data_IF_950733286999
#
_entry.id   IF_950733286999
#
_cell.length_a   1.000
_cell.length_b   1.000
_cell.length_c   1.000
_cell.angle_alpha   90.00
_cell.angle_beta   90.00
_cell.angle_gamma   90.00
#
_symmetry.space_group_name_H-M   'P 1'
#
loop_
_entity.id
_entity.type
_entity.pdbx_description
1 polymer ?
#
# COMPACT_ATOMS: atom_id res chain seq x y z
N UNK A 1 22.71 -11.79 -14.89
CA UNK A 1 22.85 -10.27 -14.30
C UNK A 1 21.28 -9.67 -14.33
N UNK A 2 20.18 -10.19 -14.00
CA UNK A 2 18.34 -9.90 -13.52
C UNK A 2 18.18 -8.98 -13.39
N UNK A 3 18.73 -7.53 -13.45
CA UNK A 3 17.87 -6.46 -13.59
C UNK A 3 16.69 -6.00 -13.69
N UNK A 4 15.19 -7.41 -13.67
CA UNK A 4 14.21 -7.11 -14.09
C UNK A 4 13.63 -6.68 -12.35
N UNK A 5 13.69 -5.45 -11.78
CA UNK A 5 13.39 -4.74 -10.34
C UNK A 5 12.44 -3.88 -10.69
N UNK A 6 11.60 -4.22 -11.81
CA UNK A 6 10.34 -3.18 -11.53
C UNK A 6 9.23 -3.84 -12.34
N UNK A 7 8.87 -5.08 -12.03
CA UNK A 7 7.62 -5.25 -11.77
C UNK A 7 6.30 -4.21 -11.76
N UNK A 8 6.48 -3.62 -12.68
CA UNK A 8 5.48 -2.76 -12.61
C UNK A 8 3.77 -3.13 -12.60
N UNK A 9 3.34 -1.96 -11.14
CA UNK A 9 1.95 -2.47 -11.04
C UNK A 9 0.94 -2.41 -11.96
N UNK A 10 0.15 -3.76 -12.18
CA UNK A 10 -0.72 -3.41 -12.94
C UNK A 10 -1.88 -2.86 -12.86
N UNK A 11 -3.02 -2.85 -14.01
CA UNK A 11 -4.11 -2.01 -13.16
C UNK A 11 -4.95 -2.55 -11.92
N UNK A 12 -5.25 -3.75 -11.93
CA UNK A 12 -5.39 -4.84 -11.07
C UNK A 12 -5.06 -4.50 -9.28
N UNK A 13 -3.77 -4.72 -9.36
CA UNK A 13 -2.30 -4.45 -8.28
C UNK A 13 -3.34 -2.83 -7.73
N UNK A 14 -3.59 -1.98 -8.25
CA UNK A 14 -3.87 -0.19 -8.20
C UNK A 14 -4.94 -0.42 -7.49
N UNK A 15 -5.86 -1.05 -8.15
CA UNK A 15 -7.45 -0.88 -7.72
C UNK A 15 -7.20 -1.69 -6.37
N UNK A 16 -6.83 -3.02 -6.79
CA UNK A 16 -7.09 -3.38 -5.38
C UNK A 16 -6.46 -2.62 -4.02
N UNK A 17 -5.03 -2.09 -4.58
CA UNK A 17 -4.62 -1.42 -3.32
C UNK A 17 -5.49 -0.30 -2.71
N UNK A 18 -5.92 0.55 -3.81
CA UNK A 18 -7.14 1.60 -3.86
C UNK A 18 -8.24 1.24 -2.98
N UNK A 19 -8.62 0.09 -3.06
CA UNK A 19 -9.91 -0.61 -2.78
C UNK A 19 -9.64 -1.01 -0.75
N UNK A 20 -8.53 -2.19 -0.92
CA UNK A 20 -7.72 -1.92 0.56
C UNK A 20 -7.68 -0.48 1.31
N UNK A 21 -6.97 0.33 0.71
CA UNK A 21 -6.54 1.47 1.57
C UNK A 21 -7.90 2.22 1.75
N UNK A 22 -8.74 2.30 0.94
CA UNK A 22 -10.25 2.65 1.37
C UNK A 22 -11.27 2.28 2.71
N UNK A 23 -10.92 0.96 2.84
CA UNK A 23 -11.11 0.04 4.02
C UNK A 23 -10.61 0.83 5.42
N UNK A 24 -9.02 0.87 4.73
CA UNK A 24 -8.36 1.76 6.29
C UNK A 24 -8.50 3.47 6.17
N UNK A 25 -9.32 3.55 6.99
CA UNK A 25 -9.24 5.24 6.91
C UNK A 25 -8.60 5.57 8.14
N UNK A 26 -7.28 4.95 8.66
CA UNK A 26 -6.22 4.93 9.30
C UNK A 26 -5.61 5.51 8.34
N UNK A 27 -5.29 5.50 7.30
CA UNK A 27 -4.36 5.76 5.83
C UNK A 27 -4.59 7.30 5.35
N UNK A 28 -6.08 7.26 5.27
CA UNK A 28 -6.42 8.04 4.95
C UNK A 28 -6.63 9.63 5.30
N UNK A 29 -6.31 9.15 7.27
CA UNK A 29 -6.75 10.28 8.11
C UNK A 29 -5.15 10.90 7.95
N UNK A 30 -5.38 12.52 7.63
CA UNK A 30 -4.57 13.78 7.60
C UNK A 30 -3.85 13.87 9.12
N UNK A 31 -4.39 13.45 10.41
CA UNK A 31 -4.09 13.57 11.92
C UNK A 31 -2.15 13.31 11.92
N UNK A 32 -1.40 13.86 12.21
CA UNK A 32 -0.54 13.37 12.62
C UNK A 32 0.42 12.60 14.20
N UNK A 33 -0.63 12.61 15.03
CA UNK A 33 -0.14 12.83 16.43
C UNK A 33 0.73 10.53 16.32
N UNK A 34 1.43 10.80 17.47
CA UNK A 34 2.01 9.54 17.71
C UNK A 34 1.42 8.05 17.76
N UNK A 35 0.32 8.41 18.31
CA UNK A 35 -0.83 7.18 18.11
C UNK A 35 -1.22 7.31 16.81
N UNK A 36 -1.50 7.93 15.89
CA UNK A 36 -2.07 8.05 14.49
C UNK A 36 -0.48 7.38 13.34
N UNK A 37 0.52 7.81 14.04
CA UNK A 37 1.61 7.42 13.17
C UNK A 37 1.57 5.81 13.39
N UNK A 38 1.33 5.19 14.62
CA UNK A 38 1.73 3.93 14.78
C UNK A 38 0.20 2.53 14.44
N UNK A 39 -0.81 3.39 14.09
CA UNK A 39 -2.29 2.85 13.58
C UNK A 39 -1.79 3.21 12.15
N UNK A 40 -1.43 4.32 11.86
CA UNK A 40 -1.20 4.02 10.33
C UNK A 40 0.09 2.82 10.05
N UNK A 41 1.03 2.57 10.66
CA UNK A 41 2.23 1.70 10.31
C UNK A 41 1.25 0.76 10.41
N UNK A 42 0.27 0.20 11.38
CA UNK A 42 -0.58 -0.97 11.27
C UNK A 42 -1.04 -1.37 10.03
N UNK A 43 -1.90 0.02 9.80
CA UNK A 43 -2.76 -0.18 8.76
C UNK A 43 -2.54 -0.47 7.56
N UNK A 44 -0.84 0.21 7.32
CA UNK A 44 -0.51 -0.20 6.20
C UNK A 44 -0.37 -1.64 6.00
N UNK A 45 0.34 -2.44 7.15
CA UNK A 45 1.27 -3.72 7.76
C UNK A 45 -0.29 -4.93 6.93
N UNK A 46 -1.81 -4.33 7.64
CA UNK A 46 -2.54 -5.46 7.08
C UNK A 46 -3.27 -5.35 5.44
N UNK A 47 -2.83 -3.76 4.87
CA UNK A 47 -3.27 -3.31 3.90
C UNK A 47 -2.07 -4.50 2.93
N UNK A 48 -0.76 -5.19 3.53
CA UNK A 48 0.59 -5.38 2.44
C UNK A 48 0.11 -7.08 2.86
N UNK A 49 -0.30 -7.40 4.00
CA UNK A 49 -1.03 -9.17 4.68
C UNK A 49 -2.27 -9.17 2.96
N UNK A 50 -2.98 -8.09 3.24
CA UNK A 50 -4.57 -8.35 2.43
C UNK A 50 -3.58 -8.59 1.06
N UNK A 51 -3.18 -7.81 0.60
CA UNK A 51 -2.60 -7.88 -1.20
C UNK A 51 -1.84 -9.16 -1.27
N UNK A 52 -0.62 -9.66 0.07
CA UNK A 52 0.35 -10.61 -0.79
C UNK A 52 -1.05 -11.83 -0.55
N UNK A 53 -1.77 -12.16 0.18
CA UNK A 53 -3.22 -12.99 0.12
C UNK A 53 -3.80 -13.36 -0.69
N UNK A 54 -3.40 -12.35 -2.13
CA UNK A 54 -4.59 -12.53 -2.92
C UNK A 54 -3.59 -12.82 -4.58
N UNK A 55 -2.20 -13.18 -4.01
CA UNK A 55 -1.84 -13.88 -5.06
C UNK A 55 -0.90 -13.43 -6.10
N UNK A 56 -1.27 -11.93 -5.62
CA UNK A 56 0.12 -11.24 -6.27
C UNK A 56 1.28 -11.08 -5.71
N UNK A 57 2.27 -10.46 -6.62
CA UNK A 57 3.62 -10.63 -6.07
C UNK A 57 3.72 -9.63 -4.59
N UNK A 58 4.43 -10.38 -3.98
CA UNK A 58 4.77 -10.19 -2.62
C UNK A 58 5.46 -8.53 -2.48
N UNK A 59 4.74 -7.34 -1.89
CA UNK A 59 5.65 -5.91 -1.97
C UNK A 59 5.15 -5.68 -0.15
N UNK A 60 6.51 -4.93 0.34
CA UNK A 60 6.47 -4.49 1.37
C UNK A 60 5.89 -3.54 1.94
N UNK A 61 5.31 -2.65 2.76
CA UNK A 61 4.47 -1.93 3.11
C UNK A 61 5.34 -0.33 2.79
N UNK A 62 6.04 -0.32 2.76
CA UNK A 62 7.02 0.48 1.84
C UNK A 62 6.84 0.77 0.69
N UNK A 63 6.65 -0.14 -0.42
CA UNK A 63 6.81 -0.52 -1.75
C UNK A 63 5.10 -0.03 -2.42
N UNK A 64 4.00 -0.32 -0.89
CA UNK A 64 2.29 -0.50 -1.02
C UNK A 64 2.31 1.12 -1.13
N UNK A 65 2.69 2.01 0.38
CA UNK A 65 2.99 3.17 0.17
C UNK A 65 3.49 4.15 -0.86
N UNK A 66 5.09 4.02 -1.54
CA UNK A 66 5.28 4.80 -2.34
C UNK A 66 3.95 4.64 -3.73
N UNK A 67 3.65 3.27 -4.09
CA UNK A 67 2.65 3.04 -5.32
C UNK A 67 1.58 4.25 -4.53
N UNK A 68 1.02 3.68 -3.97
CA UNK A 68 -0.39 4.95 -3.40
C UNK A 68 -0.04 6.10 -3.43
N UNK A 69 1.29 6.86 -3.41
CA UNK A 69 1.62 8.40 -3.20
C UNK A 69 1.73 8.53 -4.76
N UNK A 70 2.01 7.43 -5.47
CA UNK A 70 2.75 7.97 -7.00
C UNK A 70 0.96 8.22 -7.25
N UNK A 71 -0.40 7.36 -7.27
CA UNK A 71 -1.47 7.04 -7.87
C UNK A 71 -2.43 8.43 -7.43
N UNK A 72 -1.55 8.91 -6.21
CA UNK A 72 -2.72 10.35 -5.96
C UNK A 72 -2.04 11.54 -6.24
N UNK A 73 -0.67 11.58 -6.66
CA UNK A 73 0.02 12.26 -7.59
C UNK A 73 -0.15 12.85 -8.96
N UNK A 74 -0.73 11.41 -9.35
CA UNK A 74 -1.42 11.68 -10.88
C UNK A 74 -2.78 11.83 -11.42
#
# INVERSE_FOLDING_TARGET
MDKDKSAHYTEKEKMLLAQLISEEKAIENKKTGATDLKEKAEAWERVTKKYASQGFTPRTSKQLKKCWNNMKQR
#
